data_IF_622450710633
#
_entry.id   IF_622450710633
#
_cell.length_a   1.000
_cell.length_b   1.000
_cell.length_c   1.000
_cell.angle_alpha   90.00
_cell.angle_beta   90.00
_cell.angle_gamma   90.00
#
_symmetry.space_group_name_H-M   'P 1'
#
loop_
_entity.id
_entity.type
_entity.pdbx_description
1 polymer ?
#
# COMPACT_ATOMS: atom_id res chain seq x y z
N UNK A 1 47.47 -0.79 12.40
CA UNK A 1 46.73 0.65 11.58
C UNK A 1 46.48 0.44 10.00
N UNK A 2 47.51 -0.19 9.55
CA UNK A 2 46.72 -0.31 7.61
C UNK A 2 45.46 -1.25 7.84
N UNK A 3 45.03 -2.34 8.60
CA UNK A 3 43.94 -3.24 8.40
C UNK A 3 42.94 -2.61 8.75
N UNK A 4 43.11 -1.72 10.28
CA UNK A 4 42.06 -1.07 10.82
C UNK A 4 41.12 0.21 9.47
N UNK A 5 42.34 0.82 8.96
CA UNK A 5 41.78 1.50 7.78
C UNK A 5 41.13 0.60 6.79
N UNK A 6 41.73 -0.24 6.59
CA UNK A 6 40.72 -1.57 5.28
C UNK A 6 39.39 -1.63 5.77
N UNK A 7 39.50 -1.85 6.83
CA UNK A 7 38.13 -2.53 7.62
C UNK A 7 37.22 -1.64 7.69
N UNK A 8 37.59 0.15 8.10
CA UNK A 8 36.79 1.11 7.74
C UNK A 8 36.33 1.34 6.56
N UNK A 9 37.12 1.15 5.47
CA UNK A 9 36.94 1.96 3.88
C UNK A 9 35.89 0.48 3.60
N UNK A 10 35.79 -0.43 4.48
CA UNK A 10 35.12 -1.49 3.81
C UNK A 10 33.73 -1.75 4.62
N UNK A 11 33.22 -0.98 5.93
CA UNK A 11 32.20 -0.94 6.73
C UNK A 11 31.43 -0.19 6.29
N UNK A 12 31.85 1.74 6.17
CA UNK A 12 31.54 2.57 5.80
C UNK A 12 30.74 2.50 4.16
N UNK A 13 31.04 2.24 3.33
CA UNK A 13 29.85 2.10 2.34
C UNK A 13 28.70 0.75 2.73
N UNK A 14 29.23 -0.07 3.01
CA UNK A 14 28.14 -1.00 3.16
C UNK A 14 27.18 -0.56 4.72
N UNK A 15 27.62 0.07 5.52
CA UNK A 15 26.97 1.28 6.16
C UNK A 15 25.95 1.69 5.76
N UNK A 16 26.43 2.76 4.53
CA UNK A 16 25.49 3.77 3.88
C UNK A 16 24.38 3.34 3.17
N UNK A 17 24.77 2.06 2.52
CA UNK A 17 24.04 1.36 1.50
C UNK A 17 22.67 0.68 2.48
N UNK A 18 22.79 0.19 3.71
CA UNK A 18 21.66 -0.34 4.55
C UNK A 18 20.61 0.93 4.78
N UNK A 19 21.61 2.54 4.95
CA UNK A 19 20.80 3.02 5.51
C UNK A 19 20.26 4.25 4.22
N UNK A 20 20.65 3.93 3.08
CA UNK A 20 20.10 4.44 1.90
C UNK A 20 19.20 3.46 1.04
N UNK A 21 19.21 2.59 1.04
CA UNK A 21 18.05 1.13 0.69
C UNK A 21 16.99 1.44 1.39
N UNK A 22 16.83 1.38 2.20
CA UNK A 22 14.78 1.92 2.59
C UNK A 22 14.34 2.87 1.88
N UNK A 23 15.38 4.17 1.58
CA UNK A 23 14.67 5.44 1.40
C UNK A 23 14.32 4.96 0.18
N UNK A 24 15.28 4.46 -0.76
CA UNK A 24 15.67 4.04 -2.22
C UNK A 24 14.08 3.21 -2.29
N UNK A 25 14.08 2.12 -1.47
CA UNK A 25 12.45 1.24 -1.45
C UNK A 25 11.58 2.29 -1.20
N UNK A 26 11.55 3.04 -0.76
CA UNK A 26 9.98 3.85 -0.08
C UNK A 26 9.95 4.72 -1.45
N UNK A 27 11.20 5.51 -2.01
CA UNK A 27 10.87 5.92 -3.28
C UNK A 27 10.64 5.23 -4.63
N UNK A 28 11.15 3.98 -4.67
CA UNK A 28 10.68 3.33 -5.79
C UNK A 28 9.50 2.62 -6.20
N UNK A 29 9.27 2.10 -4.71
CA UNK A 29 8.14 0.96 -4.26
C UNK A 29 6.75 2.22 -3.62
N UNK A 30 6.13 3.24 -4.32
CA UNK A 30 5.35 4.17 -3.46
C UNK A 30 4.35 3.40 -2.82
N UNK A 31 3.80 3.44 -1.24
CA UNK A 31 3.03 3.28 -0.47
C UNK A 31 1.77 2.12 -1.23
N UNK A 32 1.59 0.99 -1.06
CA UNK A 32 0.52 0.39 -2.36
C UNK A 32 -1.05 0.87 -2.11
N UNK A 33 -1.39 0.95 -3.16
CA UNK A 33 -2.48 1.82 -3.47
C UNK A 33 -3.62 0.09 -3.69
N UNK A 34 -4.23 0.22 -2.67
CA UNK A 34 -5.62 -0.66 -2.52
C UNK A 34 -7.11 0.23 -2.99
N UNK A 35 -7.69 -0.32 -3.72
CA UNK A 35 -8.83 -0.21 -4.63
C UNK A 35 -9.92 -0.97 -3.83
N UNK A 36 -10.64 -0.22 -3.09
CA UNK A 36 -12.16 -0.96 -2.63
C UNK A 36 -13.55 -0.42 -3.47
N UNK A 37 -13.83 -1.23 -3.76
CA UNK A 37 -16.07 -1.15 -4.47
C UNK A 37 -16.73 -1.70 -3.96
N UNK A 38 -17.71 -1.11 -3.63
CA UNK A 38 -18.98 -1.69 -3.44
C UNK A 38 -19.31 -3.08 -3.86
N UNK A 39 -20.17 -3.98 -3.30
CA UNK A 39 -21.24 -5.62 -4.26
C UNK A 39 -21.82 -4.80 -5.40
N UNK A 40 -21.98 -4.14 -5.30
CA UNK A 40 -23.21 -3.01 -6.14
C UNK A 40 -22.17 -1.67 -7.14
N UNK A 41 -21.38 -1.85 -6.76
CA UNK A 41 -20.54 -1.01 -8.04
C UNK A 41 -20.40 0.50 -7.69
N UNK A 42 -21.87 0.94 -6.66
CA UNK A 42 -22.05 2.40 -6.56
C UNK A 42 -21.00 2.94 -5.86
N UNK A 43 -19.98 2.53 -5.33
CA UNK A 43 -19.36 3.19 -4.56
C UNK A 43 -17.90 2.41 -4.79
N UNK A 44 -17.01 3.61 -5.02
CA UNK A 44 -15.38 3.03 -5.07
C UNK A 44 -14.64 3.76 -4.37
N UNK A 45 -13.52 3.21 -3.64
CA UNK A 45 -12.53 3.90 -3.10
C UNK A 45 -11.51 3.40 -3.05
N UNK A 46 -10.38 4.45 -3.41
CA UNK A 46 -9.29 4.43 -3.09
C UNK A 46 -7.98 4.51 -2.19
N UNK A 47 -7.85 3.92 -1.23
CA UNK A 47 -6.84 4.17 -0.31
C UNK A 47 -5.27 4.50 -0.71
N UNK A 48 -4.46 5.52 -0.68
CA UNK A 48 -3.63 6.16 -0.87
C UNK A 48 -3.03 6.46 0.21
N UNK A 49 -2.27 5.65 1.09
CA UNK A 49 -1.76 6.45 2.28
C UNK A 49 -0.99 7.77 2.38
N UNK A 50 -0.02 7.80 1.21
CA UNK A 50 0.93 8.82 1.38
C UNK A 50 0.32 10.01 0.68
N UNK A 51 -1.04 10.34 0.26
CA UNK A 51 -1.60 11.56 0.13
C UNK A 51 -3.21 11.61 1.49
N UNK A 52 -2.48 10.75 2.43
CA UNK A 52 -3.76 11.34 3.81
C UNK A 52 -5.14 10.31 3.14
N UNK A 53 -5.04 9.38 2.20
CA UNK A 53 -6.48 8.68 2.15
C UNK A 53 -6.21 7.43 1.78
N UNK A 54 -6.18 7.00 3.75
CA UNK A 54 -5.90 5.68 4.41
C UNK A 54 -6.79 5.01 4.44
N UNK A 55 -7.14 3.66 5.67
CA UNK A 55 -8.66 3.46 5.65
C UNK A 55 -9.30 3.89 6.47
N UNK A 56 -8.93 4.62 7.23
CA UNK A 56 -9.70 5.57 7.96
C UNK A 56 -10.93 6.67 7.27
N UNK A 57 -9.74 7.32 6.28
CA UNK A 57 -10.71 8.09 5.37
C UNK A 57 -11.49 7.28 3.78
N UNK A 58 -11.06 5.76 3.99
CA UNK A 58 -12.17 5.30 3.37
C UNK A 58 -13.88 4.52 3.60
N UNK A 59 -13.20 4.29 5.70
CA UNK A 59 -14.44 3.86 6.20
C UNK A 59 -15.55 4.93 6.74
N UNK A 60 -14.70 6.44 7.36
CA UNK A 60 -15.82 7.47 6.47
C UNK A 60 -16.70 8.04 5.38
N UNK A 61 -16.14 7.80 4.25
CA UNK A 61 -15.87 7.45 3.13
C UNK A 61 -17.75 6.79 2.89
N UNK A 62 -17.30 5.50 3.21
CA UNK A 62 -18.36 4.56 3.48
C UNK A 62 -19.67 5.25 4.21
N UNK A 63 -19.38 5.46 5.38
CA UNK A 63 -20.52 5.66 6.68
C UNK A 63 -21.61 7.11 5.84
N UNK A 64 -20.39 8.16 5.24
CA UNK A 64 -21.33 9.48 4.32
C UNK A 64 -22.03 8.67 3.86
N UNK A 65 -21.63 7.75 2.87
CA UNK A 65 -22.40 7.37 1.81
C UNK A 65 -23.76 6.79 2.12
N UNK A 66 -23.27 5.92 2.79
CA UNK A 66 -24.11 4.85 3.60
C UNK A 66 -25.13 6.13 4.47
N UNK A 67 -25.44 7.34 4.77
CA UNK A 67 -25.98 8.09 5.51
C UNK A 67 -26.35 8.79 4.53
N UNK A 68 -26.35 9.19 3.58
CA UNK A 68 -26.70 10.31 2.21
C UNK A 68 -27.91 9.47 1.58
N UNK A 69 -27.21 8.07 0.96
CA UNK A 69 -27.92 7.21 0.62
C UNK A 69 -29.55 6.29 1.58
N UNK A 70 -28.78 6.19 2.71
CA UNK A 70 -29.56 5.33 3.49
C UNK A 70 -29.68 3.91 2.93
N UNK A 71 -28.15 3.78 2.21
CA UNK A 71 -28.08 2.06 2.20
C UNK A 71 -26.72 1.44 3.45
N UNK A 72 -27.02 0.38 2.76
CA UNK A 72 -25.41 -0.60 3.61
C UNK A 72 -24.72 -1.01 2.72
N UNK A 73 -23.44 -0.34 2.37
CA UNK A 73 -22.59 -0.97 2.10
C UNK A 73 -21.73 -2.04 1.93
N UNK A 74 -21.68 -2.83 1.32
CA UNK A 74 -20.81 -4.12 1.51
C UNK A 74 -19.78 -3.84 0.66
N UNK A 75 -18.68 -3.48 1.13
CA UNK A 75 -17.26 -3.44 0.71
C UNK A 75 -16.28 -4.80 -0.03
N UNK A 76 -15.88 -4.92 -1.16
CA UNK A 76 -15.14 -5.72 -1.67
C UNK A 76 -14.14 -5.18 -1.91
N UNK A 77 -12.85 -6.12 -2.32
CA UNK A 77 -11.45 -5.67 -2.91
C UNK A 77 -11.29 -5.50 -4.26
N UNK A 78 -10.66 -4.83 -4.65
CA UNK A 78 -10.56 -5.04 -6.83
C UNK A 78 -9.43 -4.33 -7.19
N UNK A 79 -9.14 -5.50 -7.85
CA UNK A 79 -7.32 -5.79 -8.40
C UNK A 79 -7.54 -4.95 -9.53
N UNK A 80 -6.83 -3.75 -9.52
CA UNK A 80 -6.34 -3.05 -10.56
C UNK A 80 -5.24 -3.71 -11.28
N UNK A 81 -5.09 -4.82 -12.25
CA UNK A 81 -3.70 -5.30 -12.82
C UNK A 81 -2.64 -4.09 -13.53
N UNK A 82 -1.74 -4.57 -12.93
CA UNK A 82 -0.95 -3.76 -13.77
C UNK A 82 0.20 -4.47 -14.43
N UNK A 83 0.27 -4.91 -15.41
CA UNK A 83 1.39 -6.03 -16.47
C UNK A 83 2.34 -5.57 -15.92
N UNK A 84 2.87 -4.25 -16.30
CA UNK A 84 4.37 -3.95 -15.72
C UNK A 84 4.76 -4.00 -14.58
N UNK A 85 4.09 -4.03 -13.14
CA UNK A 85 3.98 -4.42 -12.25
C UNK A 85 3.63 -5.29 -11.03
N UNK A 86 3.61 -6.16 -12.21
CA UNK A 86 2.87 -7.91 -11.60
C UNK A 86 3.82 -8.41 -10.14
N UNK A 87 4.93 -8.09 -9.69
CA UNK A 87 5.49 -8.36 -9.14
C UNK A 87 5.50 -8.06 -7.93
N UNK A 88 4.73 -6.61 -7.78
CA UNK A 88 4.06 -6.33 -6.99
C UNK A 88 2.70 -6.67 -5.90
N UNK A 89 1.94 -7.93 -6.69
CA UNK A 89 0.99 -8.87 -6.24
C UNK A 89 0.74 -9.31 -5.24
N UNK A 90 2.01 -9.78 -4.39
CA UNK A 90 2.29 -10.10 -2.83
C UNK A 90 2.30 -9.33 -1.68
N UNK A 91 2.33 -7.81 -2.32
CA UNK A 91 1.86 -6.62 -1.00
C UNK A 91 0.31 -6.41 -1.08
N UNK A 92 -0.37 -7.10 -2.04
CA UNK A 92 -1.70 -6.64 -1.73
C UNK A 92 -2.54 -7.92 -1.13
N UNK A 93 -1.65 -9.26 -0.92
CA UNK A 93 -2.41 -10.47 -0.47
C UNK A 93 -2.02 -10.31 1.39
N UNK A 94 -0.63 -9.64 1.44
CA UNK A 94 0.06 -9.92 2.99
C UNK A 94 -0.08 -7.99 4.11
N UNK A 95 -1.28 -7.66 2.92
CA UNK A 95 -1.64 -6.46 3.96
C UNK A 95 -2.82 -6.83 4.38
N UNK A 96 -2.53 -6.19 5.99
CA UNK A 96 -3.82 -6.38 7.04
C UNK A 96 -5.06 -6.11 6.45
N UNK A 97 -5.47 -4.93 5.94
CA UNK A 97 -6.81 -4.13 5.43
C UNK A 97 -7.09 -4.65 4.22
N UNK A 98 -6.08 -5.39 3.50
CA UNK A 98 -6.73 -5.47 2.38
C UNK A 98 -7.25 -7.12 2.40
N UNK A 99 -6.94 -8.05 3.72
CA UNK A 99 -6.71 -9.39 3.18
C UNK A 99 -8.68 -9.77 3.95
N UNK A 100 -8.74 -8.52 4.50
CA UNK A 100 -10.48 -8.77 5.50
C UNK A 100 -11.82 -8.13 4.60
N UNK A 101 -11.32 -8.43 3.39
CA UNK A 101 -12.33 -8.08 2.48
C UNK A 101 -12.62 -9.23 1.22
N UNK A 102 -13.55 -9.69 0.42
CA UNK A 102 -14.13 -10.42 -0.08
C UNK A 102 -13.48 -9.78 -1.71
N UNK A 103 -13.12 -10.64 -2.76
CA UNK A 103 -12.91 -9.81 -3.82
C UNK A 103 -13.81 -10.11 -4.72
N UNK A 104 -13.86 -8.51 -5.49
CA UNK A 104 -15.06 -7.87 -6.04
C UNK A 104 -14.98 -8.57 -7.69
N UNK A 105 -15.77 -9.71 -7.55
CA UNK A 105 -15.75 -10.14 -9.79
C UNK A 105 -16.07 -9.21 -10.29
#
# INVERSE_FOLDING_TARGET
>A
MKFVKIIFVLLVPILILVYTLPLLDLYLNPLPVYHYQSTDGKFEFTCYPAKGRDYWAMEKAKQDHEEKNKVKLTLCRKYKAKPLHFWEWHRYVNSPNYNNYEVCE
#
